data_IF_921992037470
#
_entry.id   IF_921992037470
#
_cell.length_a   1.000
_cell.length_b   1.000
_cell.length_c   1.000
_cell.angle_alpha   90.00
_cell.angle_beta   90.00
_cell.angle_gamma   90.00
#
_symmetry.space_group_name_H-M   'P 1'
#
loop_
_entity.id
_entity.type
_entity.pdbx_description
1 polymer ?
#
# COMPACT_ATOMS: atom_id res chain seq x y z
N UNK A 1 13.75 4.90 20.31
CA UNK A 1 12.64 3.87 20.43
C UNK A 1 12.04 2.87 19.78
N UNK A 2 12.39 1.77 19.17
CA UNK A 2 11.19 1.07 18.19
C UNK A 2 10.48 0.68 18.39
N UNK A 3 9.21 0.45 18.26
CA UNK A 3 7.66 0.62 18.24
C UNK A 3 7.30 -0.81 17.30
N UNK A 4 6.81 -2.15 18.23
CA UNK A 4 6.37 -3.48 17.78
C UNK A 4 4.74 -3.71 18.00
N UNK A 5 4.34 -3.24 16.63
CA UNK A 5 2.83 -3.24 16.57
C UNK A 5 2.26 -4.75 16.43
N UNK A 6 1.39 -5.28 17.38
CA UNK A 6 0.25 -6.16 17.18
C UNK A 6 -0.20 -5.99 16.32
N UNK A 7 -0.77 -7.25 15.52
CA UNK A 7 -2.15 -7.12 14.95
C UNK A 7 -3.27 -6.54 15.43
N UNK A 8 -3.57 -5.64 14.78
CA UNK A 8 -5.00 -4.82 14.91
C UNK A 8 -4.80 -3.87 16.43
N UNK A 9 -3.35 -3.68 16.22
CA UNK A 9 -3.07 -2.42 17.35
C UNK A 9 -2.76 -1.50 17.21
N UNK A 10 -3.50 -0.39 17.55
CA UNK A 10 -3.36 1.35 17.36
C UNK A 10 -2.39 1.48 18.23
N UNK A 11 -1.57 2.64 17.90
CA UNK A 11 -0.99 3.99 18.49
C UNK A 11 -1.12 4.99 18.48
N UNK A 12 -0.62 5.45 19.45
CA UNK A 12 -1.23 7.38 19.69
C UNK A 12 0.52 7.52 19.30
N UNK A 13 0.65 8.59 18.40
CA UNK A 13 1.90 9.39 17.56
C UNK A 13 1.69 10.46 18.79
N UNK A 14 0.91 11.08 19.28
CA UNK A 14 1.38 11.93 20.65
C UNK A 14 2.54 11.34 21.53
N UNK A 15 3.88 12.21 21.79
CA UNK A 15 4.20 11.85 22.37
C UNK A 15 4.06 12.37 23.68
N UNK A 16 3.05 11.86 24.27
CA UNK A 16 2.16 12.22 25.70
C UNK A 16 3.30 12.57 27.51
N UNK A 17 4.34 11.86 27.04
CA UNK A 17 5.07 11.48 28.05
C UNK A 17 5.99 13.14 28.74
N UNK A 18 5.43 14.35 28.71
CA UNK A 18 6.40 15.42 29.27
C UNK A 18 5.18 16.45 29.15
N UNK A 19 3.95 16.64 28.53
CA UNK A 19 2.81 17.47 28.50
C UNK A 19 3.26 18.60 27.57
N UNK A 20 4.12 18.10 26.39
CA UNK A 20 4.01 19.04 25.10
C UNK A 20 3.47 18.37 24.03
N UNK A 21 2.74 19.09 23.39
CA UNK A 21 2.03 19.20 22.25
C UNK A 21 2.69 18.76 20.60
N UNK A 22 2.96 17.44 20.66
CA UNK A 22 3.85 17.12 19.19
C UNK A 22 3.31 17.11 18.22
N UNK A 23 3.30 17.66 17.08
CA UNK A 23 2.38 17.80 16.04
C UNK A 23 2.88 17.36 14.97
N UNK A 24 2.30 16.38 14.32
CA UNK A 24 2.73 14.92 13.52
C UNK A 24 2.98 15.97 12.24
N UNK A 25 3.53 16.58 11.72
CA UNK A 25 4.26 16.99 10.68
C UNK A 25 4.92 16.30 9.40
N UNK A 26 5.50 14.88 10.07
CA UNK A 26 6.20 14.23 8.67
C UNK A 26 6.02 12.76 8.89
N UNK A 27 5.80 12.07 7.86
CA UNK A 27 5.79 10.50 7.98
C UNK A 27 6.50 9.81 7.26
N UNK A 28 6.74 8.93 7.59
CA UNK A 28 7.88 7.74 6.33
C UNK A 28 7.49 6.61 6.44
N UNK A 29 7.10 5.86 5.45
CA UNK A 29 6.10 4.36 5.31
C UNK A 29 7.25 3.83 4.72
N UNK A 30 8.04 2.61 5.12
CA UNK A 30 8.83 1.78 4.57
C UNK A 30 8.02 0.34 4.62
N UNK A 31 7.50 -0.32 3.49
CA UNK A 31 7.31 -1.76 3.57
C UNK A 31 7.91 -2.66 2.60
N UNK A 32 8.31 -3.73 3.01
CA UNK A 32 9.01 -4.91 2.60
C UNK A 32 7.99 -6.20 2.75
N UNK A 33 8.58 -7.29 1.74
CA UNK A 33 7.92 -8.74 1.63
C UNK A 33 8.60 -9.88 1.37
N UNK A 34 8.99 -10.85 2.13
CA UNK A 34 9.80 -11.93 1.13
C UNK A 34 9.10 -12.67 0.07
N UNK A 35 9.46 -12.85 -1.08
CA UNK A 35 9.09 -13.83 -2.10
C UNK A 35 9.28 -14.86 -1.77
N UNK A 36 7.95 -16.06 -2.18
CA UNK A 36 8.34 -17.52 -2.27
C UNK A 36 8.92 -18.07 -3.27
N UNK A 37 10.06 -18.27 -3.39
CA UNK A 37 11.16 -18.70 -4.31
C UNK A 37 10.36 -19.96 -4.68
N UNK A 38 10.34 -20.89 -5.53
CA UNK A 38 9.67 -22.06 -6.30
C UNK A 38 11.46 -23.01 -6.39
N UNK A 39 11.66 -23.38 -5.77
CA UNK A 39 12.75 -24.84 -5.54
C UNK A 39 12.61 -25.73 -6.67
N UNK A 40 13.74 -25.05 -7.96
CA UNK A 40 13.11 -25.41 -9.27
C UNK A 40 14.25 -26.83 -9.16
N UNK A 41 14.27 -27.83 -9.08
CA UNK A 41 14.93 -29.45 -8.62
C UNK A 41 15.77 -29.44 -10.13
N UNK A 42 16.62 -30.25 -9.65
CA UNK A 42 17.30 -30.82 -11.05
C UNK A 42 16.17 -31.34 -12.13
N UNK A 43 15.28 -32.05 -12.06
CA UNK A 43 14.24 -32.30 -12.46
C UNK A 43 13.24 -31.86 -13.37
N UNK A 44 13.26 -30.61 -12.52
CA UNK A 44 12.41 -29.72 -12.91
C UNK A 44 12.34 -28.61 -14.00
N UNK A 45 14.23 -28.11 -14.07
CA UNK A 45 14.97 -28.03 -15.01
C UNK A 45 14.89 -28.35 -16.78
N UNK A 46 14.88 -29.88 -16.91
CA UNK A 46 14.42 -30.41 -17.93
C UNK A 46 13.10 -30.84 -18.17
N UNK A 47 11.81 -30.59 -17.78
CA UNK A 47 10.98 -30.66 -18.33
C UNK A 47 10.12 -29.71 -18.17
N UNK A 48 11.06 -27.98 -18.65
CA UNK A 48 10.52 -27.21 -18.94
C UNK A 48 9.47 -26.69 -18.12
N UNK A 49 10.69 -25.99 -16.85
CA UNK A 49 10.38 -26.22 -15.51
C UNK A 49 9.22 -24.37 -15.08
N UNK A 50 8.60 -24.86 -14.33
CA UNK A 50 7.11 -23.97 -14.01
C UNK A 50 8.17 -22.75 -14.06
N UNK A 51 7.16 -21.93 -14.59
CA UNK A 51 7.72 -20.26 -14.17
C UNK A 51 7.08 -19.80 -13.10
N UNK A 52 8.25 -19.50 -12.24
CA UNK A 52 8.22 -18.72 -10.68
C UNK A 52 6.85 -17.86 -11.43
N UNK A 53 6.15 -17.83 -10.37
CA UNK A 53 5.03 -16.77 -10.49
C UNK A 53 5.65 -15.53 -9.82
N UNK A 54 5.33 -14.40 -10.56
CA UNK A 54 6.18 -13.12 -10.56
C UNK A 54 5.26 -12.26 -9.43
N UNK A 55 5.57 -11.72 -7.95
CA UNK A 55 4.82 -11.46 -6.91
C UNK A 55 4.79 -9.78 -7.24
N UNK A 56 3.70 -8.75 -8.11
CA UNK A 56 3.81 -7.45 -8.31
C UNK A 56 2.54 -7.23 -7.14
N UNK A 57 3.23 -6.12 -6.46
CA UNK A 57 2.91 -5.77 -4.93
C UNK A 57 2.71 -4.62 -4.83
N UNK A 58 1.77 -3.79 -4.88
CA UNK A 58 1.44 -2.42 -4.77
C UNK A 58 1.16 -2.03 -3.66
N UNK A 59 1.19 -0.54 -3.24
CA UNK A 59 1.08 -0.12 -1.93
C UNK A 59 0.60 1.04 -2.10
N UNK A 60 -0.38 1.37 -1.60
CA UNK A 60 -1.59 2.34 -1.09
C UNK A 60 -2.10 3.35 -0.07
N UNK A 61 -1.75 4.06 0.02
CA UNK A 61 -2.58 5.20 1.33
C UNK A 61 -3.77 5.95 0.18
N UNK A 62 -4.97 5.88 1.58
CA UNK A 62 -5.92 6.38 1.10
C UNK A 62 -5.90 7.92 1.95
N UNK A 63 -6.20 9.11 2.20
CA UNK A 63 -6.35 9.69 2.72
C UNK A 63 -8.23 9.83 3.04
N UNK A 64 -8.97 9.87 4.21
CA UNK A 64 -10.41 9.81 4.18
C UNK A 64 -10.52 11.34 4.86
N UNK A 65 -12.16 11.67 4.51
CA UNK A 65 -12.85 12.33 5.16
C UNK A 65 -13.27 12.36 6.38
N UNK A 66 -14.15 13.40 7.17
CA UNK A 66 -14.93 13.01 8.35
C UNK A 66 -15.71 11.79 7.51
N UNK A 67 -16.22 12.15 6.47
CA UNK A 67 -17.61 11.07 6.35
C UNK A 67 -17.12 9.66 6.28
N UNK A 68 -15.70 9.36 5.98
CA UNK A 68 -14.80 7.76 5.74
C UNK A 68 -14.87 7.34 4.36
N UNK A 69 -14.76 8.94 3.33
CA UNK A 69 -14.38 8.30 2.23
C UNK A 69 -13.18 9.20 1.57
N UNK A 70 -12.99 8.70 0.57
CA UNK A 70 -11.13 9.25 0.40
C UNK A 70 -11.63 10.37 -0.46
N UNK A 71 -11.25 11.17 0.32
CA UNK A 71 -11.07 12.52 0.48
C UNK A 71 -10.35 13.36 -0.87
N UNK A 72 -9.38 12.45 -1.87
CA UNK A 72 -9.09 12.86 -3.03
C UNK A 72 -8.49 11.53 -4.01
N UNK A 73 -8.99 11.91 -5.10
CA UNK A 73 -9.14 10.42 -5.95
C UNK A 73 -8.11 10.33 -6.90
N UNK A 74 -6.65 11.45 -6.23
CA UNK A 74 -5.44 12.26 -7.43
C UNK A 74 -6.79 12.72 -8.93
N UNK A 75 -6.00 12.49 -9.78
CA UNK A 75 -6.32 12.80 -11.75
C UNK A 75 -6.99 12.46 -11.42
N UNK A 76 -8.31 13.26 -12.32
CA UNK A 76 -9.48 12.77 -13.03
C UNK A 76 -9.34 12.44 -14.49
N UNK A 77 -9.69 12.01 -15.29
CA UNK A 77 -10.03 12.28 -16.86
C UNK A 77 -11.61 12.28 -16.67
N UNK A 78 -11.79 13.35 -17.45
CA UNK A 78 -13.26 13.35 -18.11
C UNK A 78 -13.15 12.90 -19.59
N UNK A 79 -13.93 12.36 -19.90
CA UNK A 79 -14.17 12.01 -21.54
C UNK A 79 -15.49 12.95 -22.47
N UNK A 80 -14.77 12.63 -23.28
CA UNK A 80 -16.29 13.66 -24.56
C UNK A 80 -17.49 13.65 -23.86
N UNK A 81 -18.25 12.39 -23.50
CA UNK A 81 -19.84 11.61 -23.40
C UNK A 81 -20.07 12.28 -21.83
N UNK A 82 -19.06 12.83 -20.94
CA UNK A 82 -19.15 13.65 -19.75
C UNK A 82 -18.88 12.56 -18.29
N UNK A 83 -18.35 11.49 -19.30
CA UNK A 83 -18.16 10.61 -17.74
C UNK A 83 -16.67 10.58 -17.00
N UNK A 84 -16.24 10.52 -15.80
CA UNK A 84 -15.29 10.85 -15.47
C UNK A 84 -15.04 10.02 -14.12
N UNK A 85 -13.67 9.31 -14.98
CA UNK A 85 -13.28 8.12 -13.72
C UNK A 85 -11.63 8.90 -13.32
N UNK A 86 -11.77 8.92 -11.65
CA UNK A 86 -10.74 8.87 -10.88
C UNK A 86 -9.48 8.05 -10.73
N UNK A 87 -8.59 8.98 -10.49
CA UNK A 87 -7.27 7.70 -10.09
C UNK A 87 -6.83 7.45 -11.65
N UNK A 88 -6.79 7.89 -12.47
CA UNK A 88 -6.17 7.88 -13.48
C UNK A 88 -4.76 8.21 -13.87
N UNK A 89 -4.08 7.45 -13.94
CA UNK A 89 -2.51 6.70 -13.88
C UNK A 89 -1.76 6.31 -12.74
N UNK A 90 -2.96 5.86 -11.78
CA UNK A 90 -2.83 5.45 -10.85
C UNK A 90 -2.67 3.77 -10.93
N UNK A 91 -1.55 2.90 -10.81
CA UNK A 91 -1.81 1.44 -10.47
C UNK A 91 -3.45 1.08 -10.29
N UNK A 92 -4.15 1.11 -9.90
CA UNK A 92 -5.58 1.10 -8.77
C UNK A 92 -6.19 0.84 -9.53
N UNK A 93 -6.84 -0.54 -9.87
CA UNK A 93 -7.94 -1.31 -10.48
C UNK A 93 -8.85 -1.18 -9.68
N UNK A 94 -10.32 -0.88 -9.89
CA UNK A 94 -11.23 -1.46 -8.90
C UNK A 94 -12.19 -2.46 -10.03
N UNK A 95 -12.11 -3.17 -9.83
CA UNK A 95 -13.07 -4.25 -10.01
C UNK A 95 -14.36 -4.12 -9.82
#
# INVERSE_FOLDING_TARGET
MAINLQKGQTIDLRKNDKGESFDLSQVTIGLGWDVKQKENGFFGKLFGGAKEEEFDLDVIAFLLDSNGKVANLGRDLTFSNGNKVGLHGGDIVFF
#
